data_IF_022542095520
#
_entry.id   IF_022542095520
#
_cell.length_a   1.000
_cell.length_b   1.000
_cell.length_c   1.000
_cell.angle_alpha   90.00
_cell.angle_beta   90.00
_cell.angle_gamma   90.00
#
_symmetry.space_group_name_H-M   'P 1'
#
loop_
_entity.id
_entity.type
_entity.pdbx_description
1 polymer ?
#
# COMPACT_ATOMS: atom_id res chain seq x y z
N UNK A 1 -14.93 20.37 7.99
CA UNK A 1 -14.35 19.27 8.34
C UNK A 1 -13.77 19.08 7.18
N UNK A 2 -12.49 20.44 7.44
CA UNK A 2 -11.32 20.33 6.56
C UNK A 2 -10.36 19.23 7.13
N UNK A 3 -10.27 17.88 7.12
CA UNK A 3 -9.37 16.65 6.72
C UNK A 3 -8.17 17.46 5.90
N UNK A 4 -7.59 18.20 6.64
CA UNK A 4 -6.00 17.85 5.87
C UNK A 4 -5.29 16.36 6.33
N UNK A 5 -5.55 15.59 5.26
CA UNK A 5 -5.26 14.31 5.78
C UNK A 5 -3.68 14.30 5.36
N UNK A 6 -3.04 14.87 6.13
CA UNK A 6 -1.72 14.60 6.39
C UNK A 6 -1.57 13.15 6.16
N UNK A 7 -0.77 12.98 4.98
CA UNK A 7 -0.05 10.87 4.52
C UNK A 7 0.30 10.67 5.38
N UNK A 8 -0.54 10.09 6.54
CA UNK A 8 0.07 9.69 7.76
C UNK A 8 0.08 7.95 7.59
N UNK A 9 1.32 7.42 8.38
CA UNK A 9 1.09 5.56 8.31
C UNK A 9 -0.51 5.61 8.64
N UNK A 10 -1.39 5.81 9.75
CA UNK A 10 -2.49 5.18 9.60
C UNK A 10 -4.01 5.28 8.86
N UNK A 11 -3.37 6.30 8.07
CA UNK A 11 -4.48 6.93 6.77
C UNK A 11 -4.27 6.14 5.78
N UNK A 12 -2.88 5.83 4.77
CA UNK A 12 -2.13 4.79 4.68
C UNK A 12 -2.63 3.41 4.66
N UNK A 13 -2.44 3.27 5.77
CA UNK A 13 -2.99 1.49 6.15
C UNK A 13 -4.37 1.28 6.04
N UNK A 14 -5.50 2.33 6.35
CA UNK A 14 -6.73 2.08 6.64
C UNK A 14 -7.13 1.78 5.15
N UNK A 15 -6.77 2.79 4.45
CA UNK A 15 -6.86 2.89 3.23
C UNK A 15 -6.50 1.91 2.05
N UNK A 16 -5.39 1.12 2.38
CA UNK A 16 -4.93 -0.14 1.94
C UNK A 16 -6.09 -1.27 2.45
N UNK A 17 -6.10 -1.43 3.82
CA UNK A 17 -7.27 -2.34 4.47
C UNK A 17 -8.15 -2.41 3.66
N UNK A 18 -8.90 -1.27 3.39
CA UNK A 18 -10.32 -1.05 2.88
C UNK A 18 -10.17 -1.57 1.74
N UNK A 19 -9.25 -1.24 0.70
CA UNK A 19 -9.19 -1.74 -0.15
C UNK A 19 -9.13 -2.97 -0.75
N UNK A 20 -7.97 -3.91 0.17
CA UNK A 20 -7.92 -5.76 0.44
C UNK A 20 -8.93 -5.94 0.74
N UNK A 21 -9.59 -5.53 1.69
CA UNK A 21 -10.92 -5.95 2.49
C UNK A 21 -11.70 -6.14 1.19
N UNK A 22 -12.28 -5.02 0.76
CA UNK A 22 -13.32 -5.00 -0.06
C UNK A 22 -12.97 -5.33 -1.68
N UNK A 23 -12.24 -5.99 -1.68
CA UNK A 23 -11.56 -7.27 -2.50
C UNK A 23 -11.80 -8.34 -2.67
N UNK A 24 -11.27 -8.49 -1.45
CA UNK A 24 -10.98 -10.32 -1.19
C UNK A 24 -12.58 -10.56 -0.34
N UNK A 25 -13.65 -9.81 0.00
CA UNK A 25 -14.88 -9.98 0.87
C UNK A 25 -14.77 -10.25 2.01
N UNK A 26 -13.76 -10.25 2.58
CA UNK A 26 -13.19 -10.58 3.73
C UNK A 26 -12.29 -9.26 5.00
N UNK A 27 -12.12 -9.61 6.46
CA UNK A 27 -11.78 -8.74 6.63
C UNK A 27 -10.09 -9.35 7.15
N UNK A 28 -9.15 -8.57 6.98
CA UNK A 28 -7.76 -8.92 6.48
C UNK A 28 -7.09 -7.98 7.83
N UNK A 29 -6.56 -8.90 8.52
CA UNK A 29 -5.35 -7.66 9.50
C UNK A 29 -4.21 -7.16 8.78
N UNK A 30 -3.55 -6.24 9.68
CA UNK A 30 -2.81 -5.50 9.20
C UNK A 30 -0.88 -6.51 8.94
N UNK A 31 -1.20 -7.48 9.72
CA UNK A 31 0.17 -8.09 9.83
C UNK A 31 -0.43 -9.77 9.10
N UNK A 32 -1.54 -10.03 8.29
CA UNK A 32 -1.88 -10.98 7.82
C UNK A 32 -0.76 -10.99 6.33
N UNK A 33 -0.38 -12.58 6.39
CA UNK A 33 0.58 -12.73 5.01
C UNK A 33 -0.46 -13.37 3.87
N UNK A 34 -1.00 -11.85 2.93
CA UNK A 34 -1.67 -11.92 2.10
C UNK A 34 -1.48 -13.07 0.68
N UNK A 35 -0.14 -13.11 0.60
CA UNK A 35 0.24 -14.10 -0.69
C UNK A 35 0.06 -15.55 0.11
N UNK A 36 0.90 -15.91 1.55
CA UNK A 36 0.68 -16.61 2.31
C UNK A 36 -0.68 -17.23 2.11
N UNK A 37 -1.36 -16.68 2.41
CA UNK A 37 -2.94 -17.19 2.55
C UNK A 37 -3.82 -17.50 1.63
N UNK A 38 -2.90 -17.06 0.09
CA UNK A 38 -3.46 -16.83 -0.71
C UNK A 38 -4.78 -15.81 -1.22
N UNK A 39 -5.15 -14.85 -0.45
CA UNK A 39 -5.47 -14.02 -0.45
C UNK A 39 -5.15 -13.08 -2.25
N UNK A 40 -4.26 -13.20 -2.18
CA UNK A 40 -3.24 -12.69 -3.16
C UNK A 40 -2.81 -13.45 -3.92
N UNK A 41 -3.39 -13.32 -5.79
CA UNK A 41 -2.58 -13.98 -6.62
C UNK A 41 -1.78 -13.04 -7.41
N UNK A 42 -1.00 -13.52 -8.45
CA UNK A 42 -0.03 -12.53 -9.27
C UNK A 42 -0.46 -11.65 -9.87
N UNK A 43 -2.34 -12.02 -10.58
CA UNK A 43 -2.85 -10.73 -11.18
C UNK A 43 -3.11 -9.74 -10.07
N UNK A 44 -3.47 -9.70 -8.98
CA UNK A 44 -4.31 -9.02 -8.03
C UNK A 44 -2.78 -8.39 -7.80
N UNK A 45 -2.04 -8.84 -7.11
CA UNK A 45 -0.40 -8.20 -6.93
C UNK A 45 -0.39 -6.74 -7.86
N UNK A 46 -0.19 -7.44 -9.04
CA UNK A 46 0.21 -5.93 -10.20
C UNK A 46 -1.12 -4.94 -9.89
N UNK A 47 -2.25 -5.21 -9.84
CA UNK A 47 -3.57 -4.20 -9.73
C UNK A 47 -3.58 -3.47 -8.22
N UNK A 48 -2.97 -4.26 -7.47
CA UNK A 48 -2.21 -3.59 -5.98
C UNK A 48 -1.90 -2.82 -5.99
N UNK A 49 -0.13 -2.91 -6.78
CA UNK A 49 1.04 -1.93 -7.43
C UNK A 49 0.42 -0.71 -7.90
N UNK A 50 -0.75 -0.84 -9.19
CA UNK A 50 -0.53 0.50 -9.75
C UNK A 50 -1.95 0.79 -9.20
N UNK A 51 -2.88 0.56 -7.98
CA UNK A 51 -3.62 0.92 -7.05
C UNK A 51 -2.99 2.11 -5.86
N UNK A 52 -1.92 1.47 -5.51
CA UNK A 52 -0.94 2.08 -4.39
C UNK A 52 -0.45 3.42 -5.36
N UNK A 53 0.33 3.36 -6.57
CA UNK A 53 0.60 4.22 -7.06
C UNK A 53 -0.08 5.35 -7.74
N UNK A 54 -1.12 5.03 -7.92
CA UNK A 54 -2.57 5.96 -8.66
C UNK A 54 -3.01 6.70 -6.81
N UNK A 55 -3.21 6.15 -5.99
CA UNK A 55 -4.15 6.28 -4.71
C UNK A 55 -3.22 7.64 -4.12
N UNK A 56 -1.89 7.42 -3.79
CA UNK A 56 -1.20 7.65 -3.08
C UNK A 56 0.15 8.80 -3.61
N UNK A 57 0.28 8.44 -4.98
CA UNK A 57 1.20 9.07 -6.48
C UNK A 57 2.19 9.01 -6.02
N UNK A 58 2.91 7.83 -5.78
CA UNK A 58 3.78 7.05 -5.40
C UNK A 58 4.59 6.25 -6.93
N UNK A 59 5.74 6.47 -7.20
CA UNK A 59 6.57 5.40 -7.89
C UNK A 59 7.15 4.25 -7.31
N UNK A 60 6.52 2.66 -7.29
CA UNK A 60 7.12 1.57 -7.17
C UNK A 60 7.77 0.85 -8.39
N UNK A 61 9.08 0.48 -8.15
CA UNK A 61 10.06 0.24 -9.27
C UNK A 61 11.15 -0.48 -8.70
N UNK A 62 11.65 -1.52 -9.35
CA UNK A 62 12.95 -2.23 -9.23
C UNK A 62 13.07 -2.93 -7.75
N UNK A 63 13.87 -2.76 -6.76
CA UNK A 63 13.87 -3.35 -4.98
C UNK A 63 12.51 -3.11 -4.77
N UNK A 64 11.39 -2.16 -4.86
CA UNK A 64 10.38 -2.11 -4.44
C UNK A 64 9.18 -2.74 -4.41
N UNK A 65 9.86 -3.66 -6.21
CA UNK A 65 8.33 -4.70 -6.47
C UNK A 65 8.59 -6.03 -5.97
N UNK A 66 9.22 -6.16 -4.89
CA UNK A 66 9.81 -7.30 -3.90
C UNK A 66 8.15 -7.54 -3.25
N UNK A 67 8.05 -9.21 -3.71
CA UNK A 67 6.98 -9.34 -2.72
C UNK A 67 7.01 -9.21 -1.31
N UNK A 68 7.68 -9.56 -0.68
CA UNK A 68 7.85 -8.58 0.92
C UNK A 68 7.96 -7.25 1.48
N UNK A 69 7.52 -6.36 0.21
CA UNK A 69 6.81 -5.06 0.58
C UNK A 69 5.38 -4.87 0.25
N UNK A 70 4.69 -6.16 -0.14
CA UNK A 70 3.38 -6.60 -0.59
C UNK A 70 3.36 -7.78 0.71
N UNK A 71 3.85 -8.22 1.45
CA UNK A 71 3.19 -9.25 1.96
C UNK A 71 2.03 -9.34 2.75
N UNK A 72 1.93 -8.08 3.57
CA UNK A 72 1.20 -7.56 4.44
C UNK A 72 0.87 -6.23 4.13
N UNK A 73 -0.39 -5.30 5.14
CA UNK A 73 -0.36 -4.18 4.74
C UNK A 73 0.27 -3.37 5.72
N UNK A 74 1.00 -4.05 6.44
CA UNK A 74 1.93 -3.09 7.23
C UNK A 74 3.16 -3.22 6.44
N UNK A 75 3.16 -3.49 5.73
CA UNK A 75 4.73 -3.78 4.14
C UNK A 75 4.22 -2.76 3.58
N UNK A 76 3.35 -2.56 2.90
CA UNK A 76 2.90 -1.69 1.85
C UNK A 76 2.69 -0.23 2.63
N UNK A 77 2.01 0.15 3.61
CA UNK A 77 1.88 1.37 4.73
C UNK A 77 3.42 2.01 4.49
N UNK A 78 4.57 1.04 4.65
CA UNK A 78 5.64 1.20 4.94
C UNK A 78 6.53 1.79 3.94
N UNK A 79 6.43 0.76 2.95
CA UNK A 79 6.51 1.01 1.01
C UNK A 79 5.72 2.34 1.20
N UNK A 80 5.34 3.14 1.26
CA UNK A 80 4.26 4.05 0.43
C UNK A 80 4.59 5.26 1.91
N UNK A 81 4.64 5.15 2.97
CA UNK A 81 5.21 6.17 3.57
C UNK A 81 7.00 6.45 3.25
N UNK A 82 7.64 5.22 2.98
CA UNK A 82 8.61 5.35 2.66
C UNK A 82 9.24 6.19 1.29
N UNK A 83 8.53 6.03 0.29
CA UNK A 83 8.13 6.51 -0.94
C UNK A 83 7.54 7.92 -0.68
N UNK A 84 6.82 8.25 -0.49
CA UNK A 84 6.27 9.79 0.01
C UNK A 84 7.09 10.49 1.05
N UNK A 85 7.82 10.17 1.76
CA UNK A 85 9.07 10.58 2.62
C UNK A 85 9.91 10.96 1.74
N UNK A 86 10.49 9.83 0.50
CA UNK A 86 11.51 10.16 -0.51
C UNK A 86 11.30 11.32 -1.62
N UNK A 87 9.90 11.60 -1.67
CA UNK A 87 9.82 12.63 -2.71
C UNK A 87 9.50 14.28 -2.45
N UNK A 88 9.97 14.68 -1.25
CA UNK A 88 10.64 15.85 -0.95
C UNK A 88 11.71 16.13 -0.39
N UNK A 89 12.92 17.50 -0.63
CA UNK A 89 12.78 18.22 -1.57
C UNK A 89 13.68 18.44 -2.27
N UNK A 90 12.64 18.43 -3.92
CA UNK A 90 13.20 19.19 -4.85
C UNK A 90 11.76 20.64 -5.02
N UNK A 91 13.23 21.48 -3.92
CA UNK A 91 12.78 22.89 -3.62
C UNK A 91 13.54 23.17 -4.72
N UNK A 92 13.12 23.44 -5.71
CA UNK A 92 13.40 24.93 -7.32
C UNK A 92 12.62 25.08 -8.45
#
# INVERSE_FOLDING_TARGET
MSMDQAVTAEATEQAITAFVSERVKAEVPADQDLFGSGLVSSMFAMELVVHLEQAFSVQILGDDLKRDNFRTIEAMTALVVRLRGAEKPADD
#
